data_IF_831567239513
#
_entry.id   IF_831567239513
#
_cell.length_a   1.000
_cell.length_b   1.000
_cell.length_c   1.000
_cell.angle_alpha   90.00
_cell.angle_beta   90.00
_cell.angle_gamma   90.00
#
_symmetry.space_group_name_H-M   'P 1'
#
loop_
_entity.id
_entity.type
_entity.pdbx_description
1 polymer ?
#
# COMPACT_ATOMS: atom_id res chain seq x y z
N UNK A 1 -8.67 18.80 -5.80
CA UNK A 1 -8.43 18.95 -3.91
C UNK A 1 -9.31 18.89 -3.30
N UNK A 2 -10.59 18.68 -3.91
CA UNK A 2 -12.17 18.29 -3.27
C UNK A 2 -11.91 17.03 -2.34
N UNK A 3 -11.70 16.09 -3.48
CA UNK A 3 -11.43 14.76 -3.10
C UNK A 3 -10.51 14.56 -1.99
N UNK A 4 -9.33 14.87 -2.31
CA UNK A 4 -8.55 14.70 -0.93
C UNK A 4 -8.68 15.17 0.34
N UNK A 5 -9.68 16.70 -0.21
CA UNK A 5 -9.74 17.77 1.36
C UNK A 5 -10.83 16.44 1.89
N UNK A 6 -11.77 16.16 1.73
CA UNK A 6 -12.72 15.59 2.05
C UNK A 6 -12.63 13.79 2.04
N UNK A 7 -11.43 13.19 1.65
CA UNK A 7 -10.36 11.98 1.88
C UNK A 7 -9.33 12.49 3.43
N UNK A 8 -8.91 13.81 3.52
CA UNK A 8 -8.21 14.30 4.87
C UNK A 8 -8.92 14.69 6.14
N UNK A 9 -10.15 15.23 5.68
CA UNK A 9 -10.87 15.99 6.80
C UNK A 9 -11.81 15.21 7.49
N UNK A 10 -12.41 14.49 6.75
CA UNK A 10 -13.09 13.47 7.39
C UNK A 10 -12.79 12.34 8.27
N UNK A 11 -11.69 11.42 7.48
CA UNK A 11 -11.25 10.51 8.95
C UNK A 11 -10.28 11.83 9.77
N UNK A 12 -9.69 12.68 9.69
CA UNK A 12 -9.18 13.01 10.43
C UNK A 12 -10.34 14.17 11.59
N UNK A 13 -11.30 14.55 11.49
CA UNK A 13 -12.76 14.84 11.97
C UNK A 13 -12.76 13.80 12.99
N UNK A 14 -13.35 12.98 12.33
CA UNK A 14 -13.91 11.93 13.15
C UNK A 14 -13.06 11.15 14.22
N UNK A 15 -11.54 11.42 13.73
CA UNK A 15 -10.87 10.85 14.82
C UNK A 15 -10.88 12.01 16.02
N UNK A 16 -10.87 12.98 15.76
CA UNK A 16 -11.09 14.56 16.74
C UNK A 16 -12.25 14.51 17.72
N UNK A 17 -13.44 13.88 16.98
CA UNK A 17 -14.65 13.70 18.04
C UNK A 17 -15.20 12.58 18.70
N UNK A 18 -14.10 11.89 18.53
CA UNK A 18 -13.76 10.41 19.75
C UNK A 18 -15.01 9.67 18.99
N UNK A 19 -15.92 9.86 17.88
CA UNK A 19 -16.94 9.17 17.45
C UNK A 19 -16.40 7.89 16.72
N UNK A 20 -15.09 7.71 16.11
CA UNK A 20 -14.43 6.59 16.12
C UNK A 20 -13.59 5.87 17.50
N UNK A 21 -14.62 4.91 17.76
CA UNK A 21 -13.83 4.01 19.15
C UNK A 21 -13.63 3.00 18.73
N UNK A 22 -12.20 2.76 18.55
CA UNK A 22 -11.27 1.49 18.04
C UNK A 22 -11.13 0.59 18.79
N UNK A 23 -12.68 -0.18 18.15
CA UNK A 23 -12.84 -1.56 19.05
C UNK A 23 -11.53 -2.36 18.76
N UNK A 24 -10.60 -1.78 18.42
CA UNK A 24 -9.09 -3.07 17.98
C UNK A 24 -8.02 -2.00 18.28
N UNK A 25 -6.70 -2.37 18.35
CA UNK A 25 -5.56 -2.31 18.27
C UNK A 25 -4.92 -1.68 16.74
N UNK A 26 -5.18 -2.92 16.39
CA UNK A 26 -4.91 -2.48 14.54
C UNK A 26 -5.66 -1.53 13.83
N UNK A 27 -7.18 -1.71 14.25
CA UNK A 27 -7.66 -0.59 13.28
C UNK A 27 -7.07 1.01 13.46
N UNK A 28 -6.62 1.45 14.88
CA UNK A 28 -6.09 2.63 15.18
C UNK A 28 -4.49 2.68 14.32
N UNK A 29 -3.54 1.31 14.47
CA UNK A 29 -2.51 1.33 13.64
C UNK A 29 -2.46 1.81 12.33
N UNK A 30 -3.71 1.03 11.51
CA UNK A 30 -3.74 1.35 10.14
C UNK A 30 -4.19 2.55 9.91
N UNK A 31 -5.06 2.90 10.91
CA UNK A 31 -5.74 4.28 10.44
C UNK A 31 -4.47 5.59 10.81
N UNK A 32 -3.34 5.26 12.21
CA UNK A 32 -2.46 6.33 11.71
C UNK A 32 -1.23 6.36 10.56
N UNK A 33 -1.26 5.16 10.15
CA UNK A 33 -0.39 5.01 9.02
C UNK A 33 -1.34 5.44 7.78
N UNK A 34 -2.25 5.34 7.36
CA UNK A 34 -2.74 6.25 6.30
C UNK A 34 -3.37 7.46 6.62
N UNK A 35 -3.25 7.94 8.13
CA UNK A 35 -3.49 9.61 7.89
C UNK A 35 -1.99 9.84 7.46
N UNK A 36 -0.75 9.46 7.97
CA UNK A 36 0.00 10.11 8.30
C UNK A 36 0.39 9.96 6.31
N UNK A 37 0.32 9.55 6.09
CA UNK A 37 0.93 9.28 4.65
C UNK A 37 -0.54 10.14 3.79
N UNK A 38 -1.48 10.32 3.75
CA UNK A 38 -2.51 10.99 3.42
C UNK A 38 -1.86 12.97 4.10
N UNK A 39 -1.38 12.87 4.94
CA UNK A 39 -0.83 14.04 5.57
C UNK A 39 0.31 14.88 4.42
N UNK A 40 1.13 13.80 4.18
CA UNK A 40 2.44 13.59 3.30
C UNK A 40 1.79 14.64 2.08
N UNK A 41 0.83 12.88 1.30
CA UNK A 41 0.14 13.78 -0.52
C UNK A 41 -0.75 15.24 0.04
N UNK A 42 -1.68 15.28 0.85
CA UNK A 42 -1.63 16.85 1.61
C UNK A 42 -0.88 17.75 1.29
N UNK A 43 0.09 17.70 1.79
CA UNK A 43 1.40 18.56 1.64
C UNK A 43 1.76 19.30 0.12
N UNK A 44 2.24 17.77 -0.36
CA UNK A 44 3.07 17.50 -1.92
C UNK A 44 1.64 18.78 -2.55
N UNK A 45 0.08 18.03 -2.73
CA UNK A 45 -0.84 18.80 -3.49
C UNK A 45 -0.72 20.20 -3.02
N UNK A 46 -0.67 20.24 -1.90
CA UNK A 46 -0.71 22.27 -1.43
C UNK A 46 0.92 22.78 -1.96
N UNK A 47 1.98 21.94 -1.64
CA UNK A 47 3.22 22.41 -2.37
C UNK A 47 3.00 23.00 -3.92
N UNK A 48 2.07 21.80 -4.81
CA UNK A 48 1.92 21.96 -6.13
C UNK A 48 1.09 22.98 -6.40
N UNK A 49 0.28 23.67 -5.55
CA UNK A 49 -0.86 24.41 -5.84
C UNK A 49 0.04 25.90 -5.42
N UNK A 50 0.54 25.95 -4.87
CA UNK A 50 1.09 26.67 -4.43
C UNK A 50 2.75 27.37 -4.86
N UNK A 51 2.73 26.36 -5.58
CA UNK A 51 4.20 25.59 -6.67
C UNK A 51 5.37 26.37 -5.81
N UNK A 52 5.64 25.50 -4.85
CA UNK A 52 6.11 25.70 -3.79
C UNK A 52 7.40 24.80 -4.16
N UNK A 53 8.38 24.94 -4.13
CA UNK A 53 10.01 23.78 -4.97
C UNK A 53 10.50 22.99 -3.15
N UNK A 54 10.55 24.18 -1.85
CA UNK A 54 10.75 23.27 -0.57
C UNK A 54 9.82 22.53 0.05
N UNK A 55 8.29 22.85 -0.21
CA UNK A 55 7.53 22.01 -0.19
C UNK A 55 7.38 20.50 -0.87
N UNK A 56 7.60 20.90 -1.89
CA UNK A 56 7.87 19.61 -2.88
C UNK A 56 8.94 18.73 -2.31
N UNK A 57 10.39 19.43 -1.76
CA UNK A 57 11.08 18.60 -1.26
C UNK A 57 10.82 18.20 -0.16
N UNK A 58 10.43 18.43 0.94
CA UNK A 58 9.76 17.82 1.83
C UNK A 58 8.72 17.22 2.07
N UNK A 59 7.89 16.78 1.01
CA UNK A 59 6.91 15.83 0.73
C UNK A 59 7.65 14.99 -0.14
N UNK A 60 8.97 14.61 -0.80
CA UNK A 60 9.17 13.56 -1.37
C UNK A 60 10.04 12.75 -0.58
N UNK A 61 10.56 13.67 0.38
CA UNK A 61 11.59 12.61 1.67
C UNK A 61 10.30 12.28 2.52
N UNK A 62 9.36 12.99 2.85
CA UNK A 62 8.20 12.28 3.20
C UNK A 62 7.45 11.04 2.93
N UNK A 63 7.71 10.56 1.69
CA UNK A 63 7.06 9.45 1.12
C UNK A 63 8.09 8.92 1.71
N UNK A 64 9.53 9.23 0.91
CA UNK A 64 10.54 7.96 1.16
C UNK A 64 10.10 7.59 3.08
N UNK A 65 10.35 8.39 4.02
CA UNK A 65 10.45 8.36 5.15
C UNK A 65 9.40 7.25 5.84
N UNK A 66 7.88 7.28 4.92
CA UNK A 66 7.05 6.30 4.86
C UNK A 66 7.28 5.18 4.43
N UNK A 67 7.35 5.06 3.18
CA UNK A 67 8.10 3.61 2.89
C UNK A 67 8.84 3.23 3.44
N UNK A 68 10.26 3.68 4.10
CA UNK A 68 10.46 2.88 5.06
C UNK A 68 9.96 2.44 6.58
N UNK A 69 9.28 3.27 6.79
CA UNK A 69 8.82 2.80 7.74
C UNK A 69 7.46 1.42 7.56
N UNK A 70 6.91 2.27 6.38
CA UNK A 70 5.58 1.01 6.16
C UNK A 70 6.32 -0.52 5.81
N UNK A 71 7.42 -0.65 4.88
CA UNK A 71 8.30 -1.82 5.06
C UNK A 71 8.85 -2.40 6.20
N UNK A 72 9.40 -1.55 6.94
CA UNK A 72 10.07 -1.88 8.46
C UNK A 72 8.85 -2.73 9.10
N UNK A 73 7.89 -2.26 9.17
CA UNK A 73 6.05 -2.22 9.86
C UNK A 73 5.74 -4.07 9.06
N UNK A 74 6.33 -4.14 8.02
CA UNK A 74 5.97 -5.45 7.35
C UNK A 74 6.76 -6.54 7.26
N UNK A 75 7.98 -6.24 7.55
CA UNK A 75 9.09 -7.21 7.92
C UNK A 75 9.12 -7.25 9.25
N UNK A 76 8.91 -6.61 10.45
CA UNK A 76 8.25 -6.51 11.66
C UNK A 76 7.16 -7.97 11.63
N UNK A 77 5.98 -7.28 10.99
CA UNK A 77 4.96 -8.43 11.00
C UNK A 77 5.03 -9.79 10.55
N UNK A 78 5.91 -10.06 9.45
CA UNK A 78 6.33 -11.18 8.77
C UNK A 78 7.45 -12.37 9.57
N UNK A 79 8.14 -11.09 10.17
CA UNK A 79 9.36 -11.76 11.17
C UNK A 79 7.82 -12.53 12.74
N UNK A 80 7.06 -11.94 12.80
CA UNK A 80 6.37 -12.41 13.73
C UNK A 80 5.42 -13.57 13.77
N UNK A 81 4.64 -13.51 12.15
CA UNK A 81 3.77 -14.74 11.98
C UNK A 81 5.15 -16.02 11.15
N UNK A 82 6.48 -15.88 11.52
CA UNK A 82 7.26 -16.89 11.14
C UNK A 82 7.75 -17.44 9.82
N UNK A 83 6.86 -16.00 8.99
CA UNK A 83 6.89 -16.37 7.56
C UNK A 83 8.39 -15.80 7.06
N UNK A 84 9.45 -16.76 6.72
CA UNK A 84 10.52 -16.18 6.51
C UNK A 84 10.46 -15.99 4.72
N UNK A 85 9.55 -16.57 4.21
CA UNK A 85 10.04 -15.97 2.80
C UNK A 85 9.07 -14.63 2.51
N UNK A 86 8.55 -14.39 3.33
CA UNK A 86 7.52 -13.08 3.50
C UNK A 86 8.62 -12.01 3.44
N UNK A 87 9.19 -12.50 5.01
CA UNK A 87 10.37 -11.19 5.47
C UNK A 87 11.15 -11.18 4.65
N UNK A 88 11.93 -12.33 3.46
CA UNK A 88 13.07 -12.25 2.37
C UNK A 88 12.44 -10.70 1.60
N UNK A 89 11.23 -11.74 1.10
CA UNK A 89 10.38 -10.93 0.14
C UNK A 89 10.05 -9.28 0.38
N UNK A 90 9.98 -8.88 1.09
CA UNK A 90 9.92 -7.00 1.85
C UNK A 90 11.16 -7.10 1.71
N UNK A 91 12.46 -7.26 2.16
CA UNK A 91 13.45 -6.98 2.18
C UNK A 91 13.80 -6.44 0.22
N UNK A 92 13.53 -7.73 -0.55
CA UNK A 92 13.88 -7.54 -1.89
C UNK A 92 13.23 -6.30 -2.66
N UNK A 93 11.78 -5.91 -1.92
CA UNK A 93 10.81 -5.32 -2.47
C UNK A 93 10.90 -4.06 -2.20
N UNK A 94 11.66 -3.49 -0.84
CA UNK A 94 11.98 -2.81 -0.19
C UNK A 94 13.57 -2.38 -1.06
N UNK A 95 14.50 -2.83 -1.50
CA UNK A 95 16.00 -2.32 -1.78
C UNK A 95 15.16 -2.03 -3.24
N UNK A 96 14.53 -2.55 -4.11
CA UNK A 96 14.19 -2.43 -5.64
C UNK A 96 12.70 -0.82 -5.50
N UNK A 97 12.06 -1.19 -4.04
CA UNK A 97 11.63 1.22 -3.75
C UNK A 97 12.55 1.80 -3.46
N UNK A 98 13.44 1.67 -2.99
CA UNK A 98 14.47 2.59 -3.06
C UNK A 98 15.57 2.85 -3.77
N UNK A 99 15.76 1.71 -4.52
CA UNK A 99 17.00 2.47 -5.77
C UNK A 99 15.82 3.01 -6.90
N UNK A 100 14.70 2.37 -6.59
CA UNK A 100 13.93 3.59 -7.94
C UNK A 100 13.44 4.70 -7.48
N UNK A 101 13.15 5.52 -6.35
CA UNK A 101 13.37 6.43 -5.65
C UNK A 101 14.25 6.92 -5.55
N UNK A 102 15.88 6.55 -5.33
CA UNK A 102 17.07 7.19 -5.60
C UNK A 102 17.39 7.92 -7.34
N UNK A 103 17.15 6.76 -8.11
CA UNK A 103 17.13 6.95 -9.16
C UNK A 103 16.51 7.67 -10.41
N UNK A 104 14.94 7.74 -9.76
CA UNK A 104 13.80 9.04 -10.07
C UNK A 104 13.92 10.27 -9.73
N UNK A 105 13.38 11.00 -8.79
CA UNK A 105 13.75 12.02 -8.27
C UNK A 105 13.60 12.06 -6.52
N UNK A 106 14.30 11.14 -5.60
CA UNK A 106 13.95 11.58 -4.19
C UNK A 106 12.84 12.41 -3.59
N UNK A 107 13.44 13.52 -4.38
CA UNK A 107 12.92 14.97 -3.80
C UNK A 107 11.50 15.82 -4.69
N UNK A 108 11.18 15.28 -5.82
CA UNK A 108 10.26 15.82 -6.37
C UNK A 108 8.55 14.88 -6.37
N UNK A 109 7.47 15.33 -6.23
CA UNK A 109 6.45 14.99 -6.03
C UNK A 109 5.51 15.65 -7.07
N UNK A 110 5.91 15.81 -8.43
CA UNK A 110 5.40 16.16 -9.64
C UNK A 110 5.86 15.84 -10.53
N UNK A 111 5.39 15.91 -11.76
CA UNK A 111 5.44 15.59 -12.55
C UNK A 111 5.57 16.92 -13.78
N UNK A 112 6.36 16.98 -15.01
CA UNK A 112 6.48 18.31 -16.14
C UNK A 112 4.77 18.90 -16.48
N UNK A 113 3.80 18.51 -16.29
CA UNK A 113 2.10 18.43 -16.49
C UNK A 113 1.37 18.92 -15.36
N UNK A 114 2.18 19.16 -14.10
CA UNK A 114 1.45 19.18 -12.85
C UNK A 114 0.90 17.98 -12.33
N UNK A 115 1.16 17.14 -12.63
CA UNK A 115 0.15 15.48 -12.38
C UNK A 115 1.12 15.28 -10.44
N UNK A 116 0.08 14.75 -10.21
CA UNK A 116 1.20 13.91 -8.52
C UNK A 116 1.45 12.81 -9.01
N UNK A 117 3.12 12.83 -9.04
CA UNK A 117 3.89 11.33 -9.23
C UNK A 117 4.67 11.61 -7.91
N UNK A 118 4.99 10.50 -7.21
CA UNK A 118 6.31 10.06 -5.96
C UNK A 118 6.88 9.90 -6.96
N UNK A 119 8.22 10.98 -7.03
CA UNK A 119 8.95 10.64 -7.23
C UNK A 119 9.59 11.57 -9.01
N UNK A 120 8.12 11.94 -8.89
CA UNK A 120 8.56 12.95 -10.13
C UNK A 120 8.27 11.67 -11.30
N UNK A 121 8.13 10.65 -11.42
CA UNK A 121 7.42 10.02 -12.00
C UNK A 121 6.42 8.58 -11.93
N UNK A 122 5.31 8.11 -12.57
CA UNK A 122 4.81 7.21 -12.29
C UNK A 122 6.13 5.73 -12.17
N UNK A 123 5.05 4.85 -11.01
CA UNK A 123 5.79 3.91 -10.22
C UNK A 123 6.44 2.57 -11.80
N UNK A 124 7.58 2.59 -12.34
CA UNK A 124 8.02 1.41 -13.11
C UNK A 124 6.66 0.14 -13.41
N UNK A 125 6.45 -0.57 -13.98
CA UNK A 125 5.70 -1.85 -14.17
C UNK A 125 6.46 -2.19 -13.04
N UNK A 126 8.24 -3.10 -13.10
CA UNK A 126 8.21 -4.07 -12.35
C UNK A 126 8.00 -3.61 -10.43
N UNK A 127 7.96 -2.22 -10.14
CA UNK A 127 7.45 -1.92 -9.08
C UNK A 127 6.00 -2.29 -8.65
N UNK A 128 5.44 -1.87 -9.70
CA UNK A 128 3.38 -1.97 -10.08
C UNK A 128 3.64 -3.23 -9.41
N UNK A 129 4.10 -4.47 -10.23
CA UNK A 129 4.13 -5.76 -10.34
C UNK A 129 4.36 -6.28 -8.73
N UNK A 130 5.63 -5.88 -8.39
CA UNK A 130 5.90 -6.36 -7.26
C UNK A 130 5.31 -5.69 -5.92
N UNK A 131 4.88 -4.84 -6.11
CA UNK A 131 3.12 -4.62 -4.81
C UNK A 131 2.17 -5.39 -5.21
N UNK A 132 1.90 -5.74 -6.48
CA UNK A 132 0.24 -6.25 -6.72
C UNK A 132 0.96 -7.74 -6.14
N UNK A 133 1.84 -8.30 -6.03
CA UNK A 133 1.98 -9.52 -5.55
C UNK A 133 2.42 -9.76 -3.81
N UNK A 134 2.83 -8.12 -3.38
CA UNK A 134 2.71 -8.09 -2.40
C UNK A 134 1.45 -8.08 -1.89
N UNK A 135 0.41 -7.30 -2.31
CA UNK A 135 -0.79 -7.18 -2.11
C UNK A 135 -1.67 -8.54 -1.93
N UNK A 136 -1.12 -9.33 -2.82
CA UNK A 136 -1.83 -11.00 -3.34
C UNK A 136 -1.36 -11.69 -1.80
N UNK A 137 0.08 -11.59 -1.43
CA UNK A 137 0.38 -12.07 -0.34
C UNK A 137 -0.44 -11.79 1.11
N UNK A 138 -0.37 -10.50 1.32
CA UNK A 138 -0.96 -9.91 2.47
C UNK A 138 -2.58 -10.30 2.54
N UNK A 139 -3.43 -10.20 1.11
CA UNK A 139 -5.07 -10.79 1.44
C UNK A 139 -4.85 -12.12 1.80
N UNK A 140 -3.97 -13.54 0.94
CA UNK A 140 -4.20 -14.72 1.66
C UNK A 140 -3.54 -14.96 3.36
N UNK A 141 -2.68 -14.32 3.47
CA UNK A 141 -2.37 -14.52 4.90
C UNK A 141 -3.19 -13.34 5.57
N UNK A 142 -4.20 -13.15 5.66
CA UNK A 142 -5.29 -12.41 6.11
C UNK A 142 -5.88 -13.66 6.99
N UNK A 143 -5.92 -13.55 8.27
CA UNK A 143 -6.46 -14.62 9.67
C UNK A 143 -7.52 -14.88 9.54
N UNK A 144 -8.86 -13.69 9.22
CA UNK A 144 -9.89 -13.70 8.99
C UNK A 144 -10.71 -13.61 7.89
N UNK A 145 -10.46 -15.00 6.49
CA UNK A 145 -10.98 -14.49 5.44
C UNK A 145 -12.25 -15.52 5.49
N UNK A 146 -13.54 -14.99 6.22
CA UNK A 146 -14.54 -15.60 6.40
C UNK A 146 -15.62 -14.78 5.24
N UNK A 147 -14.87 -13.42 4.69
CA UNK A 147 -15.54 -13.11 3.60
C UNK A 147 -14.73 -12.35 2.45
N UNK A 148 -15.14 -12.94 1.28
CA UNK A 148 -14.64 -12.60 -0.47
C UNK A 148 -14.88 -10.74 -0.07
N UNK A 149 -15.60 -10.21 0.15
CA UNK A 149 -15.40 -8.62 0.33
C UNK A 149 -14.53 -7.51 0.71
N UNK A 150 -13.97 -8.07 1.90
CA UNK A 150 -12.49 -7.64 2.09
C UNK A 150 -11.75 -7.65 1.18
N UNK A 151 -10.93 -8.81 0.85
CA UNK A 151 -10.10 -9.21 -0.39
C UNK A 151 -10.39 -8.56 -1.68
N UNK A 152 -11.79 -8.18 -2.19
CA UNK A 152 -12.54 -7.84 -3.34
C UNK A 152 -12.12 -6.09 -3.44
N UNK A 153 -12.47 -5.52 -2.25
CA UNK A 153 -12.44 -3.94 -1.81
C UNK A 153 -10.60 -3.98 -1.91
N UNK A 154 -9.66 -4.55 -1.61
CA UNK A 154 -8.48 -4.66 -1.83
C UNK A 154 -7.61 -4.68 -3.20
N UNK A 155 -8.61 -5.76 -4.12
CA UNK A 155 -7.98 -6.30 -5.41
C UNK A 155 -8.69 -4.76 -6.07
N UNK A 156 -9.94 -4.94 -6.15
CA UNK A 156 -10.25 -3.13 -6.93
C UNK A 156 -9.50 -2.34 -6.71
N UNK A 157 -9.03 -1.81 -5.80
CA UNK A 157 -7.98 -0.91 -5.11
C UNK A 157 -6.61 -1.13 -6.36
N UNK A 158 -6.06 -1.76 -6.30
CA UNK A 158 -4.81 -2.31 -6.51
C UNK A 158 -4.81 -1.96 -8.39
N UNK A 159 -6.43 -2.53 -8.80
CA UNK A 159 -6.45 -2.37 -10.37
C UNK A 159 -6.77 -1.07 -10.35
N UNK A 160 -7.50 -0.20 -10.22
CA UNK A 160 -7.58 0.77 -10.25
C UNK A 160 -6.10 1.96 -10.47
N UNK A 161 -5.29 1.19 -9.51
CA UNK A 161 -3.59 1.52 -9.22
C UNK A 161 -2.99 1.26 -10.33
N UNK A 162 -3.56 0.29 -11.23
CA UNK A 162 -2.49 0.19 -12.52
C UNK A 162 -2.83 0.81 -13.23
N UNK A 163 -4.06 0.97 -13.54
CA UNK A 163 -5.09 1.71 -14.73
C UNK A 163 -4.76 3.64 -14.63
N UNK A 164 -4.36 3.97 -13.20
CA UNK A 164 -4.14 5.37 -12.99
C UNK A 164 -3.35 6.06 -13.58
N UNK A 165 -2.11 5.57 -13.95
CA UNK A 165 -0.97 5.97 -14.42
C UNK A 165 -0.30 7.20 -13.12
N UNK A 166 -0.78 7.06 -12.19
CA UNK A 166 -0.50 7.45 -10.82
C UNK A 166 -0.37 6.66 -9.73
N UNK A 167 0.17 5.39 -9.80
CA UNK A 167 0.13 4.32 -9.53
C UNK A 167 -0.12 4.61 -7.74
N UNK A 168 0.63 4.77 -7.23
CA UNK A 168 0.82 5.08 -5.58
C UNK A 168 -0.20 6.02 -4.99
N UNK A 169 -0.29 7.13 -5.53
CA UNK A 169 -1.46 8.07 -5.39
C UNK A 169 -2.88 7.68 -5.65
N UNK A 170 -3.37 6.36 -6.48
CA UNK A 170 -4.14 5.66 -6.50
C UNK A 170 -4.51 4.94 -5.71
N UNK A 171 -3.72 3.88 -5.18
CA UNK A 171 -3.40 2.96 -4.25
C UNK A 171 -3.92 3.75 -2.66
N UNK A 172 -3.73 4.46 -2.17
CA UNK A 172 -3.43 5.14 -1.19
C UNK A 172 -4.65 6.49 -1.22
N UNK A 173 -5.14 6.64 -2.11
CA UNK A 173 -6.86 6.95 -2.30
C UNK A 173 -7.73 5.87 -2.09
N UNK A 174 -6.96 5.10 -2.99
CA UNK A 174 -8.79 4.28 -2.74
C UNK A 174 -8.30 3.44 -1.14
N UNK A 175 -7.29 3.21 -0.71
CA UNK A 175 -6.65 2.53 0.84
C UNK A 175 -7.43 3.28 1.94
N UNK A 176 -7.61 4.66 2.08
CA UNK A 176 -8.02 5.21 2.92
C UNK A 176 -9.32 5.56 2.53
N UNK A 177 -10.06 5.16 1.81
CA UNK A 177 -11.80 5.55 1.43
C UNK A 177 -12.02 3.29 1.24
N UNK A 178 -11.16 2.87 1.55
CA UNK A 178 -11.86 1.57 1.50
C UNK A 178 -11.75 1.84 3.28
N UNK A 179 -10.53 2.31 4.15
CA UNK A 179 -10.95 2.19 5.39
C UNK A 179 -12.40 3.08 6.11
N UNK A 180 -12.54 4.10 5.46
CA UNK A 180 -13.65 4.62 5.73
C UNK A 180 -14.92 3.94 5.45
N UNK A 181 -15.16 3.13 4.32
CA UNK A 181 -16.11 2.82 4.08
C UNK A 181 -15.93 1.39 5.15
N UNK A 182 -15.01 1.01 5.60
CA UNK A 182 -15.63 -0.33 6.97
C UNK A 182 -15.61 0.82 7.98
N UNK A 183 -15.31 1.89 8.18
CA UNK A 183 -15.59 2.45 9.99
C UNK A 183 -17.04 2.64 9.31
N UNK A 184 -17.70 3.27 8.38
CA UNK A 184 -19.03 3.51 7.85
C UNK A 184 -19.98 2.28 7.86
N UNK A 185 -19.48 0.98 7.34
CA UNK A 185 -21.26 0.51 6.75
C UNK A 185 -20.25 -0.95 7.49
N UNK A 186 -19.12 -1.17 8.19
CA UNK A 186 -18.10 -2.28 9.18
C UNK A 186 -18.53 -3.36 8.34
N UNK A 187 -17.88 -3.36 6.57
CA UNK A 187 -18.06 -4.12 5.57
C UNK A 187 -17.13 -5.41 5.68
N UNK A 188 -15.70 -5.04 6.31
CA UNK A 188 -15.33 -6.18 7.03
C UNK A 188 -15.99 -7.47 8.04
N UNK A 189 -17.08 -6.94 8.63
CA UNK A 189 -17.89 -7.62 9.63
C UNK A 189 -17.82 -8.74 8.99
N UNK A 190 -17.90 -10.58 9.71
CA UNK A 190 -18.90 -11.33 8.92
C UNK A 190 -20.22 -11.26 8.68
N UNK A 191 -20.72 -10.53 9.50
CA UNK A 191 -22.20 -10.24 9.41
C UNK A 191 -22.55 -9.40 8.55
N UNK A 192 -22.01 -8.60 7.70
CA UNK A 192 -22.26 -7.42 6.59
C UNK A 192 -22.77 -8.33 5.09
N UNK A 193 -23.64 -8.07 4.62
CA UNK A 193 -24.90 -8.28 4.01
C UNK A 193 -25.62 -9.93 4.08
N UNK A 194 -25.18 -10.50 5.65
CA UNK A 194 -25.60 -11.75 6.13
C UNK A 194 -24.36 -12.68 6.28
N UNK A 195 -24.67 -13.78 6.46
CA UNK A 195 -23.51 -14.87 7.50
C UNK A 195 -22.99 -15.65 6.43
N UNK A 196 -23.75 -15.94 5.59
CA UNK A 196 -23.86 -17.32 4.58
C UNK A 196 -23.00 -16.05 2.95
N UNK A 197 -23.45 -14.89 2.70
CA UNK A 197 -22.63 -14.55 1.75
C UNK A 197 -21.20 -14.47 1.36
N UNK A 198 -20.96 -14.90 0.28
CA UNK A 198 -19.40 -15.10 0.02
C UNK A 198 -18.06 -15.17 0.60
N UNK A 199 -18.87 -16.34 1.72
CA UNK A 199 -17.89 -17.20 2.78
C UNK A 199 -17.53 -18.24 2.35
N UNK A 200 -15.89 -18.17 2.45
CA UNK A 200 -15.38 -19.83 2.25
C UNK A 200 -15.60 -20.78 3.77
N UNK A 201 -15.55 -22.25 3.60
CA UNK A 201 -15.47 -22.57 4.70
C UNK A 201 -14.27 -22.98 4.89
N UNK A 202 -14.13 -22.86 6.38
CA UNK A 202 -12.54 -22.94 6.97
C UNK A 202 -11.86 -24.39 6.70
N UNK A 203 -12.21 -25.29 6.34
CA UNK A 203 -11.81 -26.43 5.64
C UNK A 203 -11.03 -26.17 3.92
N UNK A 204 -11.84 -25.03 3.38
CA UNK A 204 -11.72 -24.71 2.19
C UNK A 204 -10.16 -23.94 2.18
N UNK A 205 -10.38 -23.16 3.19
CA UNK A 205 -9.22 -21.85 3.45
C UNK A 205 -8.09 -22.50 3.91
N UNK A 206 -8.43 -23.55 5.03
CA UNK A 206 -6.74 -24.78 5.39
C UNK A 206 -6.51 -24.76 4.48
N UNK A 207 -7.12 -25.90 3.55
CA UNK A 207 -6.70 -26.73 2.41
C UNK A 207 -6.24 -25.74 1.17
N UNK A 208 -6.73 -24.46 1.17
CA UNK A 208 -5.85 -23.46 0.39
C UNK A 208 -4.91 -22.50 0.45
N UNK A 209 -4.88 -22.74 2.12
CA UNK A 209 -3.77 -22.22 2.55
C UNK A 209 -2.08 -23.04 2.80
N UNK A 210 -2.78 -24.43 2.98
CA UNK A 210 -1.81 -25.42 2.89
C UNK A 210 -0.96 -25.76 1.74
N UNK A 211 -1.76 -25.64 0.47
CA UNK A 211 -1.21 -25.50 -0.37
C UNK A 211 -0.62 -24.32 -0.99
N UNK A 212 -0.78 -22.83 -0.58
CA UNK A 212 -0.29 -21.62 -0.83
C UNK A 212 1.20 -21.62 0.03
N UNK A 213 1.09 -22.02 0.78
CA UNK A 213 1.92 -22.46 1.79
C UNK A 213 2.95 -23.24 1.07
N UNK A 214 2.75 -24.30 0.60
CA UNK A 214 3.88 -25.39 -0.12
C UNK A 214 4.40 -25.14 -1.32
N UNK A 215 2.99 -24.42 -2.05
CA UNK A 215 3.62 -23.90 -3.80
C UNK A 215 3.39 -22.62 -3.81
N UNK A 216 2.31 -21.70 -3.42
CA UNK A 216 2.17 -20.60 -3.97
C UNK A 216 3.27 -19.74 -2.95
N UNK A 217 3.48 -19.48 -2.11
CA UNK A 217 4.50 -18.99 -1.71
C UNK A 217 6.12 -19.08 -1.94
N UNK A 218 6.46 -19.78 -2.21
CA UNK A 218 8.07 -19.81 -3.06
C UNK A 218 8.09 -19.40 -4.57
N UNK A 219 6.43 -19.58 -5.15
CA UNK A 219 6.91 -18.96 -6.12
C UNK A 219 6.45 -17.72 -6.41
N UNK A 220 5.56 -16.91 -5.44
CA UNK A 220 5.68 -15.59 -4.90
C UNK A 220 7.09 -15.11 -4.67
N UNK A 221 7.66 -15.87 -3.82
CA UNK A 221 9.17 -15.17 -3.60
C UNK A 221 10.27 -15.04 -4.76
N UNK A 222 10.04 -15.99 -5.28
CA UNK A 222 10.65 -16.51 -6.68
C UNK A 222 10.60 -15.35 -7.55
N UNK A 223 9.02 -14.91 -7.98
CA UNK A 223 8.53 -13.78 -8.98
C UNK A 223 8.93 -12.51 -8.45
N UNK A 224 8.77 -12.34 -7.08
CA UNK A 224 9.30 -10.93 -6.37
C UNK A 224 10.94 -10.65 -6.53
N UNK A 225 11.26 -11.84 -6.29
CA UNK A 225 12.78 -11.40 -6.11
C UNK A 225 13.75 -11.29 -7.67
N UNK A 226 13.28 -11.87 -9.14
CA UNK A 226 13.43 -11.54 -10.12
C UNK A 226 12.89 -9.86 -10.63
N UNK A 227 11.60 -9.94 -9.92
CA UNK A 227 11.36 -8.46 -10.68
C UNK A 227 12.00 -7.51 -9.60
N UNK A 228 12.34 -7.77 -8.41
CA UNK A 228 13.06 -6.32 -7.73
C UNK A 228 14.37 -6.79 -8.53
N UNK A 229 15.17 -7.57 -8.60
CA UNK A 229 16.54 -7.59 -9.33
C UNK A 229 16.55 -6.88 -10.74
N UNK A 230 15.40 -7.00 -11.39
CA UNK A 230 14.86 -6.53 -13.03
C UNK A 230 15.03 -5.01 -12.93
N UNK A 231 14.28 -4.70 -11.50
CA UNK A 231 13.32 -2.87 -11.10
C UNK A 231 15.52 -2.13 -10.84
N UNK A 232 15.50 -3.29 -9.94
CA UNK A 232 17.31 -2.52 -9.23
C UNK A 232 18.18 -2.36 -9.93
N UNK A 233 18.56 -3.61 -11.41
CA UNK A 233 19.34 -3.35 -12.67
C UNK A 233 18.99 -2.17 -12.87
N UNK A 234 17.64 -1.43 -13.58
CA UNK A 234 17.49 -0.54 -14.51
C UNK A 234 17.54 0.53 -13.45
N UNK A 235 17.10 0.81 -12.47
CA UNK A 235 17.55 2.00 -10.83
C UNK A 235 19.35 2.11 -11.56
N UNK A 236 20.02 0.81 -11.24
CA UNK A 236 21.28 0.92 -11.21
C UNK A 236 21.98 1.93 -12.43
N UNK A 237 21.11 1.15 -13.50
CA UNK A 237 21.78 2.12 -15.13
C UNK A 237 21.57 3.61 -14.77
N UNK A 238 20.54 3.86 -14.56
CA UNK A 238 19.75 5.53 -14.33
C UNK A 238 20.99 5.91 -13.23
N UNK A 239 21.47 5.67 -12.82
CA UNK A 239 22.52 5.93 -11.56
C UNK A 239 23.70 6.17 -12.18
N UNK A 240 24.08 5.16 -13.27
CA UNK A 240 25.59 5.44 -13.93
C UNK A 240 26.71 4.48 -12.59
N UNK A 241 25.81 3.32 -12.07
CA UNK A 241 26.64 2.42 -11.17
C UNK A 241 27.09 1.19 -11.76
N UNK A 242 26.57 1.13 -13.04
CA UNK A 242 26.94 -0.22 -13.28
C UNK A 242 26.14 0.02 -14.94
#
# INVERSE_FOLDING_TARGET
MTILFVSLVIPAGLMLNGSLRFRFPRLAQIFAIETGYMAVAATAVFAITIDSPSLNKISGYGFFCFCVLQTTGFMIDSIRKGSTLGAVSTVFSSIAMILWGASASLHSVMASDGRFLMWGENAPPYIQAIYSLWAVQVIVEMRSLPKLTEASAHIVSVLVALFSGQFFFARLLTASQIILLDALLHYTDPAFLGKETLTVSETELARFRSFYRRFGAPLLFGLVTLLAGLSSYGSLQRLNII
#
